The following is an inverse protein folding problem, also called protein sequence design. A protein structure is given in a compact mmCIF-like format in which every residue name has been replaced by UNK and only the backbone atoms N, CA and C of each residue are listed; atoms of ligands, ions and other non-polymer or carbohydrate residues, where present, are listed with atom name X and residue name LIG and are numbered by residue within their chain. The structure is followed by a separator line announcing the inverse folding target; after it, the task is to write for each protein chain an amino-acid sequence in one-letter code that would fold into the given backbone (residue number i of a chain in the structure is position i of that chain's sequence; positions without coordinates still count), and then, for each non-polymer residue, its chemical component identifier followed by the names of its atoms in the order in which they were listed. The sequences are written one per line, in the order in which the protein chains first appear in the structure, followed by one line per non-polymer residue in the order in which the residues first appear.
data_IF_009900055420
#
_entry.id   IF_009900055420
#
_cell.length_a   1.000
_cell.length_b   1.000
_cell.length_c   1.000
_cell.angle_alpha   90.00
_cell.angle_beta   90.00
_cell.angle_gamma   90.00
#
_symmetry.space_group_name_H-M   'P 1'
#
loop_
_entity.id
_entity.type
_entity.pdbx_description
1 polymer ?
#
# COMPACT_ATOMS: atom_id res chain seq x y z
N UNK A 1 -3.17 -15.88 2.07
CA UNK A 1 -2.59 -14.70 3.10
C UNK A 1 -3.79 -14.97 4.19
N UNK A 2 -3.67 -16.57 4.48
CA UNK A 2 -4.90 -16.83 5.80
C UNK A 2 -3.94 -17.30 6.68
N UNK A 3 -2.80 -17.29 7.06
CA UNK A 3 -1.77 -18.17 8.33
C UNK A 3 -1.74 -19.43 7.45
N UNK A 4 -2.36 -20.14 6.49
CA UNK A 4 -3.07 -21.50 6.51
C UNK A 4 -1.67 -22.03 6.89
N UNK A 5 -0.59 -22.25 6.22
CA UNK A 5 0.81 -22.82 6.34
C UNK A 5 1.38 -22.91 8.03
N UNK A 6 1.39 -21.53 8.07
CA UNK A 6 1.41 -21.33 9.38
C UNK A 6 0.43 -22.30 10.37
N UNK A 7 -0.77 -22.14 10.70
CA UNK A 7 -1.61 -23.24 11.44
C UNK A 7 -1.44 -24.39 11.12
N UNK A 8 -0.92 -25.23 10.06
CA UNK A 8 -0.21 -26.52 9.57
C UNK A 8 0.93 -26.98 10.66
N UNK A 9 1.86 -26.04 10.33
CA UNK A 9 2.81 -26.21 11.15
C UNK A 9 2.78 -26.02 12.76
N UNK A 10 1.66 -25.34 13.11
CA UNK A 10 1.88 -25.02 14.55
C UNK A 10 0.72 -26.52 15.07
N UNK A 11 -0.13 -26.94 14.19
CA UNK A 11 -0.52 -28.37 14.75
C UNK A 11 0.17 -29.61 14.40
N UNK A 12 1.47 -29.56 14.44
CA UNK A 12 2.79 -30.19 14.64
C UNK A 12 3.55 -30.93 12.79
N UNK A 13 3.15 -29.94 11.95
CA UNK A 13 3.19 -30.91 10.88
C UNK A 13 4.91 -29.80 10.50
N UNK A 14 5.67 -30.38 11.00
CA UNK A 14 6.97 -29.74 10.85
C UNK A 14 7.80 -29.81 9.30
N UNK A 15 7.39 -30.94 8.42
CA UNK A 15 8.21 -31.15 7.11
C UNK A 15 7.23 -29.69 6.58
N UNK A 16 6.23 -29.22 6.82
CA UNK A 16 5.38 -27.48 5.94
C UNK A 16 6.86 -26.26 5.86
N UNK A 17 7.36 -26.43 7.12
CA UNK A 17 8.81 -25.68 7.03
C UNK A 17 9.85 -25.75 5.73
N UNK A 18 10.64 -24.79 5.46
CA UNK A 18 11.37 -24.60 4.89
C UNK A 18 12.31 -25.72 5.03
N UNK A 19 13.19 -25.37 6.38
CA UNK A 19 14.02 -25.86 7.50
C UNK A 19 13.73 -27.35 7.93
N UNK A 20 12.57 -27.34 8.03
CA UNK A 20 12.00 -28.55 8.57
C UNK A 20 12.14 -28.32 10.22
N UNK A 21 12.79 -27.20 11.05
CA UNK A 21 12.63 -26.92 12.41
C UNK A 21 11.89 -25.66 12.64
N UNK A 22 11.64 -24.58 12.18
CA UNK A 22 10.62 -22.99 12.32
C UNK A 22 10.12 -22.39 11.36
N UNK A 23 9.61 -21.55 11.79
CA UNK A 23 8.86 -20.86 10.34
C UNK A 23 9.83 -19.54 9.80
N UNK A 24 11.21 -19.29 10.23
CA UNK A 24 11.64 -18.56 9.88
C UNK A 24 12.47 -18.15 8.93
N UNK A 25 12.20 -19.22 7.42
CA UNK A 25 12.96 -19.09 6.62
C UNK A 25 11.06 -19.60 5.56
N UNK A 26 10.22 -19.40 5.85
CA UNK A 26 9.43 -19.58 5.24
C UNK A 26 8.65 -21.03 5.15
N UNK A 27 7.49 -21.43 3.92
CA UNK A 27 7.49 -22.70 4.00
C UNK A 27 7.41 -23.01 2.97
N UNK A 28 7.38 -24.58 2.29
CA UNK A 28 8.09 -25.69 0.82
C UNK A 28 6.74 -24.74 -0.15
N UNK A 29 5.47 -23.74 0.24
CA UNK A 29 5.06 -23.81 -0.62
C UNK A 29 5.27 -22.37 -0.97
N UNK A 30 5.45 -21.12 -1.70
CA UNK A 30 5.43 -20.02 -1.75
C UNK A 30 4.16 -19.06 -1.74
N UNK A 31 3.31 -18.36 -0.62
CA UNK A 31 2.45 -17.55 -0.43
C UNK A 31 2.40 -16.68 -2.05
N UNK A 32 1.04 -16.66 -2.39
CA UNK A 32 0.90 -15.67 -3.22
C UNK A 32 1.26 -13.67 -3.33
N UNK A 33 2.34 -13.89 -1.84
CA UNK A 33 2.75 -12.57 -1.78
C UNK A 33 4.15 -12.60 -1.64
N UNK A 34 5.28 -13.92 -1.74
CA UNK A 34 6.05 -13.71 -2.39
C UNK A 34 5.98 -13.81 -3.96
N UNK A 35 5.21 -14.21 -4.20
CA UNK A 35 5.57 -14.64 -5.95
C UNK A 35 5.18 -13.58 -7.09
N UNK A 36 3.31 -13.05 -6.21
CA UNK A 36 2.60 -11.95 -7.30
C UNK A 36 2.78 -11.21 -6.03
N UNK A 37 2.12 -10.50 -5.21
CA UNK A 37 2.16 -8.97 -4.66
C UNK A 37 3.26 -8.55 -3.99
N UNK A 38 4.39 -8.91 -4.09
CA UNK A 38 5.33 -8.77 -3.44
C UNK A 38 6.21 -7.89 -4.72
N UNK A 39 6.73 -9.06 -5.36
CA UNK A 39 7.77 -8.16 -6.61
C UNK A 39 7.01 -7.72 -7.43
N UNK A 40 5.25 -7.90 -7.54
CA UNK A 40 4.90 -7.29 -9.00
C UNK A 40 3.68 -6.00 -8.58
N UNK A 41 3.43 -5.66 -7.53
CA UNK A 41 2.71 -4.66 -6.77
C UNK A 41 3.49 -3.78 -6.10
N UNK A 42 3.80 -4.27 -4.48
CA UNK A 42 4.06 -3.49 -3.35
C UNK A 42 5.30 -3.01 -3.61
N UNK A 43 6.54 -3.88 -3.89
CA UNK A 43 7.83 -3.64 -4.49
C UNK A 43 7.67 -1.97 -5.23
N UNK A 44 6.37 -1.84 -6.00
CA UNK A 44 6.36 -0.66 -7.02
C UNK A 44 5.37 0.34 -6.00
N UNK A 45 5.45 0.03 -4.90
CA UNK A 45 4.35 1.03 -4.55
C UNK A 45 2.81 0.96 -4.47
N UNK A 46 2.44 -0.17 -5.45
CA UNK A 46 0.78 -0.41 -5.96
C UNK A 46 0.22 -1.11 -4.22
N UNK A 47 -0.81 -0.44 -4.72
CA UNK A 47 -1.63 -1.01 -3.35
C UNK A 47 -3.06 -0.19 -3.04
N UNK A 48 -3.70 -0.71 -2.12
CA UNK A 48 -5.00 -0.84 -2.20
C UNK A 48 -5.13 0.96 -1.89
N UNK A 49 -6.09 1.85 -2.91
CA UNK A 49 -6.74 3.31 -2.46
C UNK A 49 -8.00 2.63 -2.54
N UNK A 50 -8.79 3.47 -1.87
CA UNK A 50 -9.90 4.08 -1.54
C UNK A 50 -10.35 5.04 -1.13
N UNK A 51 -11.66 5.20 -1.32
CA UNK A 51 -12.69 6.47 -1.30
C UNK A 51 -14.23 6.02 -0.70
N UNK A 52 -14.58 7.05 -0.44
CA UNK A 52 -16.34 7.40 0.19
C UNK A 52 -16.46 8.64 0.08
N UNK A 53 -17.78 8.67 -0.85
CA UNK A 53 -18.39 10.18 -0.65
C UNK A 53 -19.30 10.02 0.32
N UNK A 54 -18.92 11.58 1.38
CA UNK A 54 -19.53 11.60 2.46
C UNK A 54 -20.96 11.91 2.29
N UNK A 55 -21.28 12.49 1.24
CA UNK A 55 -22.82 12.86 0.99
C UNK A 55 -23.83 11.55 0.87
N UNK A 56 -23.03 10.34 0.51
CA UNK A 56 -23.69 9.10 0.44
C UNK A 56 -24.41 9.02 -1.06
N UNK A 57 -24.18 10.08 -2.13
CA UNK A 57 -24.93 10.47 -3.37
C UNK A 57 -23.79 9.72 -4.64
N UNK A 58 -24.72 8.78 -5.23
CA UNK A 58 -24.32 7.88 -6.14
C UNK A 58 -24.11 8.54 -7.35
N UNK A 59 -24.13 9.58 -7.60
CA UNK A 59 -24.01 10.19 -8.73
C UNK A 59 -22.17 11.22 -8.36
N UNK A 60 -21.83 11.48 -6.82
CA UNK A 60 -20.70 11.66 -6.87
C UNK A 60 -19.71 10.27 -6.68
N UNK A 61 -19.88 9.31 -6.84
CA UNK A 61 -19.17 8.12 -7.03
C UNK A 61 -19.12 7.73 -8.25
N UNK A 62 -19.77 8.06 -9.28
CA UNK A 62 -19.74 8.34 -10.58
C UNK A 62 -18.50 9.27 -11.29
N UNK A 63 -18.83 10.36 -10.61
CA UNK A 63 -17.89 11.58 -10.95
C UNK A 63 -16.79 11.15 -10.41
N UNK A 64 -16.82 10.60 -9.52
CA UNK A 64 -15.02 9.90 -8.77
C UNK A 64 -14.34 8.95 -9.78
N UNK A 65 -15.23 8.21 -9.85
CA UNK A 65 -14.67 6.91 -10.77
C UNK A 65 -14.30 7.47 -12.00
N UNK A 66 -15.03 8.53 -12.57
CA UNK A 66 -14.41 9.25 -14.15
C UNK A 66 -13.37 9.69 -13.86
N UNK A 67 -13.29 10.75 -13.18
CA UNK A 67 -11.83 11.49 -12.45
C UNK A 67 -10.48 10.69 -12.00
N UNK A 68 -10.93 9.46 -11.55
CA UNK A 68 -9.55 8.52 -11.18
C UNK A 68 -9.20 7.96 -12.32
N UNK A 69 -10.26 7.05 -13.29
CA UNK A 69 -9.73 6.72 -14.07
C UNK A 69 -9.40 7.63 -15.38
N UNK A 70 -9.63 8.88 -14.98
CA UNK A 70 -8.81 9.87 -16.43
C UNK A 70 -6.94 10.18 -15.17
N UNK A 71 -7.00 9.83 -14.54
CA UNK A 71 -6.04 10.06 -13.77
C UNK A 71 -4.69 8.51 -14.08
N UNK A 72 -5.00 7.38 -14.88
CA UNK A 72 -4.25 6.35 -14.61
C UNK A 72 -4.02 6.37 -16.26
N UNK A 73 -2.86 6.12 -16.83
CA UNK A 73 -2.24 5.95 -18.11
C UNK A 73 -2.14 4.48 -18.34
N UNK A 74 -2.93 3.56 -18.90
CA UNK A 74 -3.29 2.47 -18.91
C UNK A 74 -1.76 2.13 -20.00
N UNK A 75 -1.59 2.90 -20.44
CA UNK A 75 -0.06 2.14 -21.15
C UNK A 75 1.20 2.40 -20.45
N UNK A 76 1.35 3.18 -19.45
CA UNK A 76 2.35 3.35 -18.30
C UNK A 76 3.15 1.73 -17.96
N UNK A 77 1.75 0.82 -17.59
CA UNK A 77 2.44 -0.51 -17.05
C UNK A 77 1.32 -1.09 -16.91
N UNK A 78 1.21 -2.28 -16.63
CA UNK A 78 0.43 -3.38 -16.48
C UNK A 78 -0.77 -3.33 -15.25
N UNK A 79 0.38 -2.80 -14.43
CA UNK A 79 -1.20 -2.49 -13.10
C UNK A 79 -1.91 -1.38 -13.12
N UNK A 80 -1.50 -0.10 -14.08
CA UNK A 80 -2.01 0.76 -14.40
C UNK A 80 -3.60 0.34 -15.40
N UNK A 81 -3.30 -0.48 -16.38
CA UNK A 81 -4.02 -1.22 -17.39
C UNK A 81 -5.03 -2.02 -16.62
N UNK A 82 -4.49 -2.82 -15.43
CA UNK A 82 -5.41 -3.83 -14.73
C UNK A 82 -6.42 -3.02 -14.00
N UNK A 83 -5.88 -1.50 -13.75
CA UNK A 83 -6.67 -0.93 -12.75
C UNK A 83 -7.58 -0.02 -13.23
N UNK A 84 -7.46 0.83 -14.69
CA UNK A 84 -7.94 0.99 -15.77
C UNK A 84 -9.09 0.40 -16.31
N UNK A 85 -8.83 -0.97 -16.62
CA UNK A 85 -10.11 -2.16 -16.85
C UNK A 85 -10.81 -1.87 -15.52
N UNK A 86 -10.29 -2.57 -14.75
CA UNK A 86 -11.12 -2.36 -13.14
C UNK A 86 -12.54 -1.24 -13.06
N UNK A 87 -11.64 -0.20 -12.92
CA UNK A 87 -12.22 1.31 -12.62
C UNK A 87 -13.17 1.56 -13.89
N UNK A 88 -12.92 1.26 -15.08
CA UNK A 88 -14.03 1.46 -16.18
C UNK A 88 -15.36 0.04 -16.21
N UNK A 89 -15.58 -0.35 -15.26
CA UNK A 89 -16.39 -1.43 -15.32
C UNK A 89 -16.74 -1.68 -14.18
N UNK A 90 -16.24 -1.10 -12.70
CA UNK A 90 -16.32 -1.33 -11.26
C UNK A 90 -17.88 -1.08 -11.39
N UNK A 91 -18.43 0.06 -12.13
CA UNK A 91 -20.03 0.40 -11.54
C UNK A 91 -21.17 -0.96 -12.72
N UNK A 92 -20.80 -1.23 -13.25
CA UNK A 92 -21.52 -2.33 -14.05
C UNK A 92 -21.82 -3.74 -13.42
N UNK A 93 -20.67 -3.80 -12.55
CA UNK A 93 -20.72 -5.24 -11.11
C UNK A 93 -21.45 -4.83 -10.24
N UNK A 94 -22.14 -3.36 -10.06
CA UNK A 94 -23.09 -3.41 -8.88
C UNK A 94 -22.41 -3.82 -7.29
N UNK A 95 -20.80 -3.55 -7.31
CA UNK A 95 -20.62 -4.24 -5.97
C UNK A 95 -20.68 -3.58 -4.79
N UNK A 96 -21.22 -2.07 -5.04
CA UNK A 96 -21.66 -1.19 -3.78
C UNK A 96 -22.77 -1.82 -2.62
N UNK A 97 -22.37 -1.59 -1.42
CA UNK A 97 -23.13 -2.13 -0.25
C UNK A 97 -22.69 -1.20 1.10
N UNK A 98 -24.48 -0.32 1.38
CA UNK A 98 -23.65 1.23 2.16
C UNK A 98 -23.43 2.18 1.20
N UNK A 99 -21.84 3.01 2.38
CA UNK A 99 -21.50 3.87 1.81
C UNK A 99 -21.24 4.44 0.37
N UNK A 100 -21.25 5.12 -0.46
CA UNK A 100 -20.70 5.29 -1.97
C UNK A 100 -19.56 4.96 -1.97
N UNK A 101 -18.51 4.01 -1.95
CA UNK A 101 -17.76 4.15 -2.26
C UNK A 101 -16.68 3.07 -2.96
N UNK A 102 -15.20 3.20 -3.21
CA UNK A 102 -14.97 2.82 -4.25
C UNK A 102 -13.36 2.41 -4.07
N UNK A 103 -12.70 0.98 -4.31
CA UNK A 103 -10.71 1.07 -4.32
C UNK A 103 -10.48 0.85 -5.51
N UNK A 104 -9.53 0.91 -5.77
CA UNK A 104 -8.56 0.24 -6.89
C UNK A 104 -6.82 0.55 -6.02
N UNK A 105 -6.57 0.06 -7.01
CA UNK A 105 -4.23 0.38 -6.66
C UNK A 105 -4.28 0.85 -7.71
N UNK A 106 -2.98 1.84 -6.85
CA UNK A 106 -2.18 2.86 -7.52
C UNK A 106 -0.73 2.93 -6.27
N UNK A 107 -0.21 3.43 -7.25
CA UNK A 107 1.37 3.75 -6.56
C UNK A 107 1.87 5.35 -5.90
N UNK A 108 2.61 6.04 -5.43
CA UNK A 108 2.53 6.82 -4.76
C UNK A 108 2.31 8.36 -5.67
N UNK A 109 2.57 8.15 -6.96
CA UNK A 109 2.61 9.17 -7.86
C UNK A 109 0.56 9.16 -8.62
N UNK A 110 0.45 7.90 -8.53
CA UNK A 110 -1.08 7.74 -8.81
C UNK A 110 -2.04 8.16 -7.74
N UNK A 111 -1.65 7.46 -6.47
CA UNK A 111 -2.83 8.04 -5.11
C UNK A 111 -2.16 9.77 -4.77
N UNK A 112 -1.50 10.33 -5.02
CA UNK A 112 -1.17 11.77 -5.17
C UNK A 112 -2.27 12.61 -6.24
N UNK A 113 -2.26 12.05 -7.41
CA UNK A 113 -2.47 12.93 -8.01
C UNK A 113 -4.53 12.96 -8.30
N UNK A 114 -4.50 11.39 -8.06
CA UNK A 114 -6.36 10.97 -7.68
C UNK A 114 -6.65 11.87 -6.80
N UNK A 115 -5.89 12.01 -5.45
CA UNK A 115 -6.47 12.56 -4.33
C UNK A 115 -6.71 13.65 -4.36
N UNK A 116 -5.56 14.90 -5.08
CA UNK A 116 -5.81 15.84 -5.55
C UNK A 116 -6.85 16.49 -6.64
N UNK A 117 -6.85 15.22 -7.62
CA UNK A 117 -8.04 15.80 -8.20
C UNK A 117 -9.84 15.65 -7.75
N UNK A 118 -9.44 14.58 -6.84
CA UNK A 118 -11.09 14.53 -6.10
C UNK A 118 -11.00 15.92 -4.84
N UNK A 119 -10.05 16.06 -4.31
CA UNK A 119 -10.36 17.42 -3.75
C UNK A 119 -10.47 18.86 -4.40
N UNK A 120 -9.99 18.76 -5.71
CA UNK A 120 -10.29 19.87 -7.02
C UNK A 120 -11.90 19.97 -7.46
N UNK A 121 -12.18 18.39 -7.11
CA UNK A 121 -14.19 18.35 -7.35
C UNK A 121 -14.71 19.06 -6.06
N UNK A 122 -14.62 18.63 -5.10
CA UNK A 122 -14.72 19.65 -3.67
C UNK A 122 -14.83 20.54 -3.57
N UNK A 123 -13.65 20.99 -3.97
CA UNK A 123 -13.65 22.56 -3.89
C UNK A 123 -14.20 23.38 -5.13
N UNK A 124 -14.62 22.86 -6.27
CA UNK A 124 -15.41 23.32 -7.58
C UNK A 124 -16.72 23.20 -6.89
N UNK A 125 -17.17 22.12 -6.32
CA UNK A 125 -18.72 21.70 -5.60
C UNK A 125 -19.21 20.87 -6.57
N UNK A 126 -18.36 20.26 -7.13
CA UNK A 126 -19.10 18.78 -9.00
C UNK A 126 -19.34 17.78 -7.36
N UNK A 127 -18.52 17.63 -6.16
CA UNK A 127 -18.88 16.51 -5.49
C UNK A 127 -18.89 17.07 -3.96
N UNK A 128 -19.35 16.33 -3.01
CA UNK A 128 -19.31 16.68 -1.55
C UNK A 128 -18.07 16.37 -1.28
N UNK A 129 -17.63 16.51 0.31
CA UNK A 129 -16.16 16.22 0.75
C UNK A 129 -16.23 14.31 0.47
N UNK A 130 -14.97 13.64 0.23
CA UNK A 130 -14.99 12.67 -0.13
C UNK A 130 -13.77 12.51 0.90
N UNK A 131 -13.83 11.00 1.91
CA UNK A 131 -12.86 10.36 2.47
C UNK A 131 -11.55 9.66 2.11
N UNK A 132 -10.62 9.94 1.87
CA UNK A 132 -10.37 8.71 0.93
C UNK A 132 -9.06 7.65 2.10
N UNK A 133 -8.63 6.47 1.53
CA UNK A 133 -7.87 5.88 3.08
C UNK A 133 -7.61 4.70 2.00
N UNK A 134 -6.76 3.23 2.90
CA UNK A 134 -6.93 2.28 2.75
C UNK A 134 -7.47 0.92 3.69
N UNK A 135 -7.17 0.00 2.86
CA UNK A 135 -6.86 -1.41 3.96
C UNK A 135 -5.34 -1.20 4.52
N UNK A 136 -4.92 -1.94 5.42
CA UNK A 136 -3.97 -1.82 5.73
C UNK A 136 -2.64 -3.32 5.05
N UNK A 137 -3.42 -3.75 4.22
CA UNK A 137 -2.22 -4.58 3.06
C UNK A 137 -2.07 -3.37 2.20
N UNK A 138 -1.05 -3.36 2.28
CA UNK A 138 0.13 -1.66 2.01
C UNK A 138 1.01 -1.75 1.76
N UNK A 139 1.94 -1.27 1.09
CA UNK A 139 3.33 -1.49 1.27
C UNK A 139 4.00 -0.83 2.12
N UNK A 140 3.78 -0.13 2.86
CA UNK A 140 4.26 0.51 3.87
C UNK A 140 3.29 0.00 5.35
N UNK A 141 1.99 -0.05 5.39
CA UNK A 141 1.35 0.07 6.39
C UNK A 141 1.09 -1.53 7.16
N UNK A 142 1.51 -2.37 6.78
CA UNK A 142 1.62 -4.04 7.37
C UNK A 142 2.93 -4.47 7.51
N UNK A 143 3.50 -5.38 8.84
CA UNK A 143 4.65 -6.25 8.69
C UNK A 143 4.29 -7.32 9.33
N UNK A 144 4.09 -8.42 8.51
CA UNK A 144 3.47 -9.34 9.01
C UNK A 144 4.42 -10.60 8.13
N UNK A 145 4.99 -11.65 9.03
CA UNK A 145 6.61 -12.51 8.24
C UNK A 145 5.39 -13.70 7.23
N UNK A 146 4.20 -13.49 7.47
CA UNK A 146 3.06 -14.78 6.82
C UNK A 146 2.75 -14.03 5.58
N UNK A 147 2.49 -12.96 5.36
CA UNK A 147 1.77 -12.27 4.14
C UNK A 147 2.29 -10.61 3.71
N UNK A 148 2.42 -10.07 4.29
CA UNK A 148 2.88 -8.57 3.88
C UNK A 148 4.04 -8.66 3.56
N UNK A 149 5.13 -9.50 3.99
CA UNK A 149 6.58 -9.25 4.36
C UNK A 149 7.10 -10.45 4.50
N UNK A 150 6.56 -11.11 3.79
CA UNK A 150 7.26 -12.73 3.59
C UNK A 150 8.07 -12.72 2.40
N UNK A 151 8.26 -11.79 1.39
CA UNK A 151 9.19 -11.58 0.31
C UNK A 151 10.25 -10.70 0.46
N UNK A 152 9.96 -10.52 2.21
CA UNK A 152 11.21 -9.68 2.45
C UNK A 152 12.15 -10.30 3.11
N UNK A 153 14.13 -10.70 2.56
CA UNK A 153 14.59 -11.75 2.73
C UNK A 153 15.77 -11.32 3.98
N UNK A 154 16.36 -10.42 3.93
CA UNK A 154 17.50 -10.28 4.69
C UNK A 154 16.99 -10.04 6.36
N UNK A 155 16.29 -10.65 6.89
CA UNK A 155 15.81 -11.36 7.96
C UNK A 155 14.87 -10.08 8.99
N UNK A 156 14.79 -9.16 8.42
CA UNK A 156 13.79 -7.98 9.31
C UNK A 156 12.43 -8.36 9.09
N UNK A 157 11.70 -9.00 8.10
CA UNK A 157 10.65 -9.40 7.81
C UNK A 157 9.90 -9.91 9.23
N UNK A 158 10.08 -10.08 10.36
CA UNK A 158 9.86 -10.47 12.08
C UNK A 158 9.64 -9.15 12.41
N UNK A 159 10.25 -7.86 11.92
CA UNK A 159 9.94 -6.66 12.58
C UNK A 159 8.78 -6.39 12.66
N UNK A 160 8.82 -4.78 13.61
CA UNK A 160 7.22 -4.13 13.20
C UNK A 160 7.26 -2.65 12.97
N UNK A 161 8.73 -2.52 12.26
CA UNK A 161 9.11 -0.63 12.58
C UNK A 161 8.47 -0.52 11.39
N UNK A 162 8.49 -1.01 10.07
CA UNK A 162 8.05 -0.35 8.61
C UNK A 162 6.07 0.40 9.22
N UNK A 163 5.37 -0.38 9.59
CA UNK A 163 3.91 -0.17 9.96
C UNK A 163 4.00 0.96 11.09
N UNK A 164 5.14 0.84 12.39
CA UNK A 164 4.98 1.71 12.94
C UNK A 164 5.57 2.96 12.97
N UNK A 165 6.34 3.15 11.94
CA UNK A 165 6.69 4.40 11.48
C UNK A 165 5.66 4.93 10.35
N UNK A 166 5.37 4.12 9.67
CA UNK A 166 3.93 4.24 8.73
C UNK A 166 2.98 5.01 9.30
N UNK A 167 2.45 4.38 10.36
CA UNK A 167 1.66 5.26 11.15
C UNK A 167 1.91 6.49 12.19
N UNK A 168 3.28 6.43 12.58
CA UNK A 168 3.80 7.64 13.24
C UNK A 168 3.78 8.89 12.27
N UNK A 169 4.09 8.90 10.94
CA UNK A 169 4.71 9.44 9.80
C UNK A 169 2.76 10.16 9.18
N UNK A 170 2.34 9.19 9.72
CA UNK A 170 0.61 9.43 8.45
C UNK A 170 -0.12 10.76 9.77
N UNK A 171 0.49 10.12 11.03
CA UNK A 171 -0.19 10.78 12.45
C UNK A 171 0.42 12.77 12.10
N UNK A 172 2.22 12.62 12.23
CA UNK A 172 2.97 13.58 12.13
C UNK A 172 2.22 14.73 11.01
N UNK A 173 1.87 13.69 9.37
CA UNK A 173 1.64 14.76 8.36
C UNK A 173 0.49 14.82 8.02
N UNK A 174 -1.00 14.79 8.79
CA UNK A 174 -2.20 15.29 8.97
C UNK A 174 -3.05 14.66 8.65
N UNK A 175 -2.97 13.35 8.36
CA UNK A 175 -4.12 12.70 8.29
C UNK A 175 -5.16 12.65 9.03
N UNK A 176 -6.72 12.53 8.94
CA UNK A 176 -7.62 12.92 9.35
C UNK A 176 -7.82 12.00 10.35
N UNK A 177 -7.61 10.38 10.14
CA UNK A 177 -7.57 9.29 11.42
C UNK A 177 -6.37 8.67 10.64
N UNK A 178 -6.10 8.15 11.96
CA UNK A 178 -4.45 6.91 11.73
C UNK A 178 -5.27 6.15 12.80
N UNK A 179 -4.76 4.44 12.72
CA UNK A 179 -4.73 3.38 13.35
C UNK A 179 -3.45 2.28 13.01
N UNK A 180 -3.74 1.87 14.42
CA UNK A 180 -2.06 0.97 14.51
C UNK A 180 -2.95 -0.18 15.16
N UNK A 181 -2.95 -1.57 14.48
CA UNK A 181 -3.61 -2.90 14.75
C UNK A 181 -2.69 -4.05 15.22
N UNK A 182 -3.01 -4.89 15.87
CA UNK A 182 -2.37 -6.07 16.45
C UNK A 182 -3.26 -7.39 15.53
N UNK A 183 -2.44 -8.07 15.01
CA UNK A 183 -2.78 -9.58 13.87
C UNK A 183 -3.89 -9.60 12.86
N UNK A 184 -4.02 -8.19 12.37
CA UNK A 184 -5.01 -7.69 11.17
C UNK A 184 -4.40 -8.92 10.01
N UNK A 185 -5.37 -9.83 9.55
CA UNK A 185 -5.53 -10.15 8.46
C UNK A 185 -4.70 -12.08 8.85
N UNK A 186 -4.07 -12.47 9.45
CA UNK A 186 -2.89 -13.37 9.83
C UNK A 186 -3.16 -13.65 11.63
N UNK A 187 -3.99 -12.89 12.72
CA UNK A 187 -4.10 -13.36 13.78
C UNK A 187 -3.13 -12.83 14.68
N UNK A 188 -3.97 -12.60 15.84
CA UNK A 188 -2.67 -11.86 17.13
C UNK A 188 -1.79 -12.42 17.49
N UNK A 189 -0.72 -11.28 17.44
CA UNK A 189 0.44 -11.28 17.68
C UNK A 189 1.15 -11.98 16.16
N UNK A 190 0.46 -11.84 15.31
CA UNK A 190 1.55 -12.48 13.82
C UNK A 190 1.23 -11.06 12.58
N UNK A 191 1.16 -9.94 13.43
CA UNK A 191 1.19 -9.21 12.32
C UNK A 191 1.06 -7.68 13.15
N UNK A 192 1.67 -6.36 12.93
CA UNK A 192 1.43 -5.05 12.96
C UNK A 192 1.46 -4.35 11.72
N UNK A 193 -0.14 -4.01 11.52
CA UNK A 193 -0.82 -3.52 10.88
C UNK A 193 -1.94 -1.57 10.87
N UNK A 194 -1.27 -1.13 10.32
CA UNK A 194 -1.65 0.49 10.57
C UNK A 194 -2.45 1.04 9.57
N UNK A 195 -3.30 2.04 9.26
CA UNK A 195 -4.06 2.36 8.02
C UNK A 195 -4.29 3.88 8.60
N UNK A 196 -4.61 4.59 7.58
CA UNK A 196 -5.15 6.04 7.54
C UNK A 196 -6.26 6.31 6.88
N UNK A 197 -6.98 7.32 7.37
CA UNK A 197 -8.13 8.29 6.21
C UNK A 197 -7.91 9.80 6.54
N UNK A 198 -7.87 10.61 5.11
CA UNK A 198 -7.86 11.62 5.27
C UNK A 198 -9.11 12.33 4.43
N UNK A 199 -10.01 13.49 5.13
CA UNK A 199 -11.35 13.93 4.81
C UNK A 199 -10.45 15.09 3.24
N UNK A 200 -11.14 15.27 2.41
CA UNK A 200 -10.69 15.79 1.40
C UNK A 200 -12.15 17.07 1.09
N UNK A 201 -11.78 18.10 2.20
CA UNK A 201 -13.07 19.15 2.15
C UNK A 201 -12.44 20.08 1.21
N UNK A 202 -11.22 19.81 0.20
CA UNK A 202 -11.80 21.20 -0.73
C UNK A 202 -10.49 22.33 -0.66
N UNK A 203 -9.98 22.28 0.13
CA UNK A 203 -9.47 23.42 1.25
C UNK A 203 -7.53 23.50 -0.05
N UNK A 204 -6.89 24.06 0.50
CA UNK A 204 -5.88 24.08 -0.12
C UNK A 204 -4.60 23.98 0.85
N UNK A 205 -5.11 23.83 1.97
CA UNK A 205 -3.83 23.18 3.18
C UNK A 205 -4.10 21.63 2.76
N UNK A 206 -5.40 21.05 2.41
CA UNK A 206 -5.56 19.67 2.37
C UNK A 206 -4.64 19.16 0.96
N UNK A 207 -4.55 19.61 0.06
CA UNK A 207 -3.64 19.58 -1.34
C UNK A 207 -2.44 19.55 -0.58
N UNK A 208 -1.36 20.23 0.02
CA UNK A 208 -0.02 19.91 1.11
C UNK A 208 0.50 18.37 1.78
N UNK A 209 -1.28 18.73 2.68
CA UNK A 209 -1.07 17.43 3.52
C UNK A 209 -1.16 16.08 2.44
N UNK A 210 -2.02 15.94 0.97
CA UNK A 210 -1.73 15.17 0.57
C UNK A 210 -0.57 14.88 -0.57
N UNK A 211 0.01 16.02 -0.54
CA UNK A 211 1.50 15.74 -1.09
C UNK A 211 2.62 15.07 -0.10
N UNK A 212 2.35 15.43 0.96
CA UNK A 212 3.48 15.36 1.86
C UNK A 212 2.99 13.64 2.85
N UNK A 213 1.65 13.56 2.55
CA UNK A 213 1.33 12.44 3.30
C UNK A 213 0.84 11.05 2.52
N UNK A 214 0.63 11.20 1.50
CA UNK A 214 0.69 9.94 0.71
C UNK A 214 1.93 9.83 0.51
N UNK A 215 2.90 10.52 0.10
CA UNK A 215 4.33 10.28 -0.68
C UNK A 215 5.16 9.26 1.07
N UNK A 216 4.93 9.80 1.71
CA UNK A 216 5.33 8.97 3.21
C UNK A 216 4.65 7.73 3.39
N UNK A 217 2.98 7.26 3.06
CA UNK A 217 2.62 6.53 3.24
C UNK A 217 2.85 5.30 2.59
N UNK A 218 3.27 5.48 0.78
CA UNK A 218 3.64 4.52 0.37
C UNK A 218 5.10 4.51 0.44
N UNK A 219 5.80 5.26 0.35
CA UNK A 219 7.23 5.44 0.01
C UNK A 219 7.43 4.91 1.01
N UNK A 220 7.59 5.09 2.61
CA UNK A 220 8.25 4.78 3.71
C UNK A 220 8.43 2.90 3.59
N UNK A 221 7.16 1.86 2.98
CA UNK A 221 7.08 1.37 2.81
C UNK A 221 8.25 0.30 1.48
N UNK A 222 8.34 0.98 -0.17
CA UNK A 222 8.83 0.68 -0.99
C UNK A 222 10.43 1.30 -0.42
N UNK A 223 10.56 2.39 0.31
CA UNK A 223 12.40 2.47 0.96
C UNK A 223 12.24 1.44 1.90
N UNK A 224 11.97 0.62 2.65
CA UNK A 224 12.23 -0.67 3.23
C UNK A 224 12.26 -1.78 2.75
N UNK A 225 12.01 -2.08 1.47
CA UNK A 225 11.58 -2.89 0.86
C UNK A 225 12.97 -3.14 -0.03
N UNK A 226 13.28 -2.13 -0.35
CA UNK A 226 14.37 -1.30 -1.59
C UNK A 226 15.66 -1.43 -0.15
N UNK A 227 15.83 -1.68 0.82
CA UNK A 227 16.30 -1.69 2.12
C UNK A 227 16.63 -3.19 2.34
N UNK A 228 15.56 -3.72 1.93
CA UNK A 228 15.84 -5.49 1.66
C UNK A 228 16.02 -5.96 0.75
N UNK A 229 16.41 -5.48 -0.49
CA UNK A 229 17.18 -5.50 -1.77
C UNK A 229 16.04 -6.55 -2.40
N UNK A 230 14.68 -5.92 -2.42
CA UNK A 230 13.61 -6.20 -3.55
C UNK A 230 13.94 -4.90 -4.30
N UNK A 231 14.62 -6.06 -5.49
CA UNK A 231 14.94 -5.94 -7.01
C UNK A 231 14.25 -4.38 -7.64
N UNK A 232 12.74 -4.63 -7.90
CA UNK A 232 12.00 -3.65 -8.34
C UNK A 232 11.70 -2.05 -7.33
N UNK A 233 11.68 -2.48 -5.97
CA UNK A 233 12.08 -1.43 -4.76
C UNK A 233 13.22 -0.68 -4.93
N UNK A 234 14.28 -1.29 -5.12
CA UNK A 234 15.52 -0.35 -5.72
C UNK A 234 15.73 0.39 -6.79
N UNK A 235 14.79 0.40 -7.78
CA UNK A 235 14.81 0.62 -9.28
C UNK A 235 13.80 1.84 -8.98
N UNK A 236 12.37 1.55 -8.10
CA UNK A 236 11.53 2.89 -7.90
C UNK A 236 12.52 3.89 -7.22
N UNK A 237 12.98 3.34 -5.71
CA UNK A 237 13.92 4.06 -4.60
C UNK A 237 14.90 5.33 -5.91
N UNK A 238 15.49 4.56 -6.53
CA UNK A 238 16.28 5.04 -7.84
C UNK A 238 15.93 6.51 -7.99
N UNK A 239 14.75 6.02 -8.63
CA UNK A 239 14.13 7.28 -9.67
C UNK A 239 13.38 8.47 -9.01
N UNK A 240 12.78 7.72 -7.48
CA UNK A 240 12.08 8.58 -6.65
C UNK A 240 13.17 9.81 -5.97
N UNK A 241 14.68 9.11 -5.74
CA UNK A 241 15.70 10.22 -5.44
C UNK A 241 16.11 11.37 -6.54
N UNK A 242 16.02 10.87 -7.73
CA UNK A 242 16.20 11.53 -8.58
C UNK A 242 14.89 12.79 -8.98
N UNK A 243 13.45 12.23 -8.94
CA UNK A 243 12.74 12.95 -9.11
C UNK A 243 13.11 14.10 -7.78
N UNK A 244 13.04 13.64 -6.72
CA UNK A 244 12.84 14.53 -5.43
C UNK A 244 13.89 15.19 -4.81
N UNK A 245 15.57 15.10 -5.40
CA UNK A 245 16.89 15.51 -4.99
C UNK A 245 16.81 16.39 -4.32
N UNK A 246 16.27 17.83 -4.31
CA UNK A 246 15.90 18.70 -3.17
C UNK A 246 15.12 18.67 -2.16
N UNK A 247 14.32 17.45 -2.02
CA UNK A 247 13.61 17.61 -1.04
C UNK A 247 13.81 15.95 -0.09
N UNK A 248 13.56 14.92 -0.84
CA UNK A 248 14.28 13.61 -0.38
C UNK A 248 15.33 13.71 -0.56
N UNK A 249 15.42 11.62 0.12
CA UNK A 249 16.63 11.23 -0.02
C UNK A 249 16.31 9.62 0.35
N UNK A 250 16.28 8.48 -0.11
CA UNK A 250 16.27 7.29 0.39
C UNK A 250 17.40 6.19 0.08
N UNK A 251 17.81 5.67 1.22
CA UNK A 251 19.16 5.02 1.39
C UNK A 251 19.18 3.47 0.09
N UNK A 252 20.20 3.90 -0.48
CA UNK A 252 20.30 2.67 -1.76
C UNK A 252 21.51 1.89 -0.70
N UNK A 253 21.13 0.32 -1.06
CA UNK A 253 21.83 -0.61 -0.14
C UNK A 253 22.38 -1.28 -1.47
N UNK A 254 23.57 -1.30 -0.82
CA UNK A 254 24.95 -2.45 -1.82
C UNK A 254 25.32 -3.57 -1.01
N UNK A 255 25.55 -4.71 -2.21
CA UNK A 255 26.36 -5.94 -1.44
C UNK A 255 27.62 -5.68 -1.19
N UNK A 256 28.40 -6.11 -0.32
CA UNK A 256 29.76 -5.83 -0.33
C UNK A 256 30.57 -6.86 -0.81
N UNK A 257 31.81 -6.56 -1.28
CA UNK A 257 32.55 -7.52 -2.24
C UNK A 257 32.79 -8.90 -1.63
N UNK A 258 32.32 -10.15 -2.38
CA UNK A 258 32.52 -11.44 -2.19
C UNK A 258 33.62 -11.57 -1.37
N UNK A 259 33.75 -12.81 -0.22
CA UNK A 259 34.68 -13.00 -0.02
C UNK A 259 35.34 -11.92 1.35
N UNK A 260 34.42 -10.73 1.59
CA UNK A 260 34.64 -9.79 2.60
C UNK A 260 34.00 -9.89 3.74
N UNK A 261 33.14 -11.63 4.20
CA UNK A 261 32.85 -11.68 5.32
C UNK A 261 32.63 -13.39 4.98
#
# INVERSE_FOLDING_TARGET
GNAFLKGVFDAGVKEIAKNGVDSKDGFIFPSYFEDIMGPHIFDFGYGPFRWVCLSGKHDDLIKTDKAAMACIDPNRSGQDRDNYVWIRDAEKNKLVVGTQARILYQDAKGRINIALKFNELVRNNEVQPIMIGRDHHDPGGTDSPFRETANIKDGSNVMADMATQCFAGNAARGMSLVALHNGGGVGIGKAINGGFGLVLDGSKQVDDIIRSSISWDVMGGVARRSWARNQNSIAVCIEFNQENSKTDHITITYIPKEGLV
#
